data_IF_527907942767
#
_entry.id   IF_527907942767
#
_cell.length_a   1.000
_cell.length_b   1.000
_cell.length_c   1.000
_cell.angle_alpha   90.00
_cell.angle_beta   90.00
_cell.angle_gamma   90.00
#
_symmetry.space_group_name_H-M   'P 1'
#
loop_
_entity.id
_entity.type
_entity.pdbx_description
1 polymer ?
#
# COMPACT_ATOMS: atom_id res chain seq x y z
N UNK A 1 -3.09 -27.64 8.31
CA UNK A 1 -2.34 -26.42 9.23
C UNK A 1 -0.81 -26.56 8.85
N UNK A 2 -0.98 -25.28 8.01
CA UNK A 2 0.52 -25.13 7.82
C UNK A 2 1.90 -24.25 9.57
N UNK A 3 2.35 -25.38 9.90
CA UNK A 3 3.47 -24.81 10.80
C UNK A 3 4.15 -23.55 10.41
N UNK A 4 3.69 -22.29 11.12
CA UNK A 4 4.35 -21.18 10.44
C UNK A 4 5.85 -21.37 11.27
N UNK A 5 6.41 -22.06 12.22
CA UNK A 5 7.62 -21.78 12.71
C UNK A 5 8.70 -22.06 11.86
N UNK A 6 8.11 -22.40 10.70
CA UNK A 6 9.19 -23.11 9.72
C UNK A 6 9.49 -22.22 8.48
N UNK A 7 8.77 -21.26 8.43
CA UNK A 7 9.10 -19.68 7.50
C UNK A 7 9.86 -18.95 8.00
N UNK A 8 10.79 -18.83 8.84
CA UNK A 8 11.20 -17.73 9.40
C UNK A 8 13.16 -17.97 9.20
N UNK A 9 13.40 -18.91 8.33
CA UNK A 9 14.98 -19.20 7.99
C UNK A 9 14.91 -19.91 7.06
N UNK A 10 15.13 -19.08 5.23
CA UNK A 10 15.85 -19.63 4.53
C UNK A 10 16.93 -18.67 3.84
N UNK A 11 18.13 -19.66 3.82
CA UNK A 11 19.08 -19.06 4.49
C UNK A 11 19.37 -18.06 2.64
N UNK A 12 18.83 -18.06 1.99
CA UNK A 12 18.92 -17.26 0.60
C UNK A 12 18.18 -15.64 1.23
N UNK A 13 18.93 -15.53 2.03
CA UNK A 13 18.34 -13.78 2.44
C UNK A 13 18.34 -12.49 1.17
N UNK A 14 17.15 -12.29 1.29
CA UNK A 14 16.99 -11.60 0.03
C UNK A 14 17.44 -10.04 -0.07
N UNK A 15 18.70 -9.86 -0.18
CA UNK A 15 19.01 -8.56 0.04
C UNK A 15 17.91 -7.19 -0.33
N UNK A 16 17.58 -7.60 -1.90
CA UNK A 16 16.09 -6.99 -2.20
C UNK A 16 14.49 -6.68 -1.71
N UNK A 17 14.44 -8.09 -0.76
CA UNK A 17 13.65 -8.43 -0.12
C UNK A 17 13.64 -7.29 1.27
N UNK A 18 15.24 -7.10 1.79
CA UNK A 18 15.26 -5.98 2.72
C UNK A 18 15.37 -4.78 2.65
N UNK A 19 15.67 -4.28 1.65
CA UNK A 19 16.03 -2.62 1.26
C UNK A 19 14.82 -2.30 0.87
N UNK A 20 13.48 -3.60 0.24
CA UNK A 20 12.17 -2.76 0.11
C UNK A 20 11.59 -2.43 1.34
N UNK A 21 11.82 -3.08 2.27
CA UNK A 21 11.15 -3.21 3.55
C UNK A 21 11.72 -2.05 4.42
N UNK A 22 12.82 -1.55 3.94
CA UNK A 22 14.02 -0.64 4.85
C UNK A 22 13.04 0.47 3.90
N UNK A 23 12.60 0.79 2.93
CA UNK A 23 12.30 2.10 2.17
C UNK A 23 10.74 2.49 2.79
N UNK A 24 10.01 1.34 2.15
CA UNK A 24 8.15 1.66 3.49
C UNK A 24 8.52 1.90 4.62
N UNK A 25 9.32 1.35 5.22
CA UNK A 25 9.31 1.98 6.90
C UNK A 25 9.85 3.55 7.01
N UNK A 26 10.87 3.62 5.89
CA UNK A 26 11.04 4.74 6.29
C UNK A 26 9.77 5.91 5.93
N UNK A 27 9.49 5.46 4.91
CA UNK A 27 8.12 6.38 4.01
C UNK A 27 6.90 6.68 5.54
N UNK A 28 7.26 5.64 6.67
CA UNK A 28 6.14 6.22 7.81
C UNK A 28 6.83 7.35 8.72
N UNK A 29 8.01 7.84 8.32
CA UNK A 29 8.58 8.73 9.01
C UNK A 29 8.44 10.07 8.27
N UNK A 30 8.35 9.66 7.02
CA UNK A 30 8.73 11.03 6.03
C UNK A 30 7.67 11.66 5.54
N UNK A 31 6.59 10.44 5.76
CA UNK A 31 5.13 10.95 5.10
C UNK A 31 4.10 10.90 5.78
N UNK A 32 3.59 12.09 6.19
CA UNK A 32 2.33 11.93 7.20
C UNK A 32 0.48 11.21 6.72
N UNK A 33 0.83 10.94 5.23
CA UNK A 33 -0.34 10.39 4.65
C UNK A 33 -0.23 8.62 4.29
N UNK A 34 1.11 8.66 4.15
CA UNK A 34 1.27 6.91 4.35
C UNK A 34 1.57 6.90 5.87
N UNK A 35 1.57 6.96 6.40
CA UNK A 35 1.39 7.10 8.25
C UNK A 35 0.17 6.75 8.43
N UNK A 36 -0.96 7.52 8.26
CA UNK A 36 -2.15 7.24 8.22
C UNK A 36 -2.86 6.25 7.40
N UNK A 37 -2.24 6.07 6.23
CA UNK A 37 -2.64 4.60 5.68
C UNK A 37 -2.18 3.19 6.22
N UNK A 38 -1.13 3.73 6.69
CA UNK A 38 -0.49 2.20 6.75
C UNK A 38 -1.07 1.79 8.33
N UNK A 39 -1.49 2.57 9.09
CA UNK A 39 -1.90 1.94 10.46
C UNK A 39 -3.01 1.78 10.06
N UNK A 40 -4.25 2.41 9.02
CA UNK A 40 -5.63 1.65 8.76
C UNK A 40 -5.18 0.65 7.95
N UNK A 41 -4.59 0.37 7.55
CA UNK A 41 -4.68 -0.97 6.88
C UNK A 41 -3.77 -1.87 7.57
N UNK A 42 -3.09 -1.66 9.00
CA UNK A 42 -2.76 -2.76 9.81
C UNK A 42 -4.09 -3.14 10.78
N UNK A 43 -5.16 -2.31 11.18
CA UNK A 43 -6.34 -2.45 11.49
C UNK A 43 -6.86 -3.34 10.42
N UNK A 44 -7.30 -3.28 9.45
CA UNK A 44 -7.64 -4.28 8.71
C UNK A 44 -7.28 -5.87 7.84
N UNK A 45 -6.45 -5.45 8.56
CA UNK A 45 -5.29 -6.65 8.84
C UNK A 45 -5.24 -7.57 9.63
N UNK A 46 -5.45 -6.55 10.82
CA UNK A 46 -5.69 -7.41 12.11
C UNK A 46 -7.55 -8.21 12.06
N UNK A 47 -8.51 -6.98 11.50
CA UNK A 47 -9.58 -7.66 11.60
C UNK A 47 -9.45 -8.86 10.39
N UNK A 48 -8.93 -8.58 9.68
CA UNK A 48 -9.34 -9.88 8.44
C UNK A 48 -8.53 -11.38 8.85
N UNK A 49 -7.31 -11.03 9.86
CA UNK A 49 -6.78 -12.38 10.09
C UNK A 49 -7.64 -12.85 11.57
N UNK A 50 -8.24 -12.17 12.58
CA UNK A 50 -8.93 -12.31 13.43
C UNK A 50 -10.45 -12.70 12.98
N UNK A 51 -10.37 -12.49 11.71
CA UNK A 51 -12.58 -12.57 11.88
C UNK A 51 -13.04 -11.47 12.52
N UNK A 52 -12.66 -10.49 13.56
CA UNK A 52 -13.65 -10.11 14.18
C UNK A 52 -13.09 -8.71 13.53
N UNK A 53 -14.36 -7.75 13.74
CA UNK A 53 -14.58 -6.33 13.89
C UNK A 53 -13.78 -5.51 14.73
N UNK A 54 -13.08 -5.33 15.15
CA UNK A 54 -12.04 -4.83 16.71
C UNK A 54 -12.07 -3.51 16.75
N UNK A 55 -12.31 -2.86 15.22
CA UNK A 55 -11.35 -1.59 14.71
C UNK A 55 -12.22 -0.61 14.94
N UNK A 56 -12.12 -0.25 16.22
CA UNK A 56 -13.22 0.97 16.34
C UNK A 56 -12.60 2.43 15.46
N UNK A 57 -13.46 3.57 16.12
CA UNK A 57 -13.76 4.84 15.49
C UNK A 57 -11.98 5.47 15.19
N UNK A 58 -10.92 4.85 15.92
CA UNK A 58 -10.14 5.22 15.52
C UNK A 58 -9.38 4.91 14.28
N UNK A 59 -9.58 3.93 13.94
CA UNK A 59 -9.51 3.68 12.48
C UNK A 59 -10.06 4.43 11.20
N UNK A 60 -11.60 4.89 11.66
CA UNK A 60 -12.15 5.37 11.05
C UNK A 60 -11.19 6.82 11.41
N UNK A 61 -10.76 7.18 11.75
CA UNK A 61 -9.87 8.57 12.23
C UNK A 61 -8.45 8.46 11.18
N UNK A 62 -7.54 7.56 11.18
CA UNK A 62 -6.53 7.26 10.34
C UNK A 62 -6.96 7.07 8.95
N UNK A 63 -7.63 6.14 8.58
CA UNK A 63 -8.15 6.39 6.69
C UNK A 63 -8.82 7.88 6.39
N UNK A 64 -10.11 8.20 7.44
CA UNK A 64 -10.24 9.74 6.88
C UNK A 64 -8.69 10.55 7.00
N UNK A 65 -8.17 10.64 7.75
CA UNK A 65 -6.66 11.41 7.94
C UNK A 65 -5.96 10.86 6.63
N UNK A 66 -5.88 9.99 6.57
CA UNK A 66 -5.15 9.42 4.97
C UNK A 66 -5.82 10.22 3.75
N UNK A 67 -6.72 10.08 3.74
CA UNK A 67 -7.81 10.57 2.66
C UNK A 67 -7.60 12.26 2.13
N UNK A 68 -8.09 13.03 3.54
CA UNK A 68 -7.68 14.22 3.43
C UNK A 68 -5.84 14.57 2.58
N UNK A 69 -5.35 14.04 3.46
CA UNK A 69 -3.70 14.49 3.51
C UNK A 69 -3.08 13.79 2.13
N UNK A 70 -3.58 12.88 1.36
CA UNK A 70 -3.34 12.76 0.23
C UNK A 70 -4.29 13.64 -0.64
N UNK A 71 -5.27 14.04 -0.65
CA UNK A 71 -6.14 14.77 -1.79
C UNK A 71 -5.67 16.14 -1.22
N UNK A 72 -4.96 16.76 -0.55
CA UNK A 72 -4.53 18.02 -0.48
C UNK A 72 -2.97 17.55 -1.39
N UNK A 73 -2.32 17.02 -1.33
CA UNK A 73 -0.75 16.28 -2.06
C UNK A 73 -1.64 16.50 -3.32
N UNK A 74 -1.98 15.33 -3.65
CA UNK A 74 -3.24 15.43 -5.00
C UNK A 74 -3.42 17.01 -5.51
N UNK A 75 -3.24 17.82 -4.94
CA UNK A 75 -3.50 19.96 -5.75
C UNK A 75 -2.23 19.75 -5.40
N UNK A 76 -1.21 19.54 -5.10
CA UNK A 76 0.03 20.07 -4.92
C UNK A 76 1.18 19.33 -5.94
N UNK A 77 2.78 19.65 -5.95
CA UNK A 77 3.85 19.70 -6.56
C UNK A 77 4.00 17.96 -6.63
N UNK A 78 3.77 17.69 -4.94
CA UNK A 78 3.85 16.06 -4.51
C UNK A 78 2.68 15.10 -4.79
N UNK A 79 1.64 15.41 -5.93
CA UNK A 79 0.92 14.65 -6.13
C UNK A 79 1.49 12.80 -6.80
N UNK A 80 2.67 13.55 -7.03
CA UNK A 80 2.98 12.16 -8.00
C UNK A 80 4.26 11.38 -7.39
N UNK A 81 4.16 12.07 -5.55
CA UNK A 81 5.87 11.73 -5.39
C UNK A 81 5.75 10.32 -5.13
N UNK A 82 6.42 9.20 -4.48
CA UNK A 82 6.70 7.96 -4.33
C UNK A 82 5.81 7.17 -3.17
N UNK A 83 6.23 8.70 -2.32
CA UNK A 83 5.13 8.24 -0.94
C UNK A 83 3.21 8.49 -1.07
N UNK A 84 2.79 9.23 -2.06
CA UNK A 84 2.07 9.21 -2.40
C UNK A 84 1.09 7.95 -3.39
N UNK A 85 2.03 7.44 -4.21
CA UNK A 85 1.88 6.24 -5.28
C UNK A 85 1.78 4.75 -4.13
N UNK A 86 2.61 5.51 -3.16
CA UNK A 86 2.51 4.46 -2.06
C UNK A 86 1.63 3.98 -0.81
N UNK A 87 1.07 5.07 -0.31
CA UNK A 87 -0.12 5.89 0.20
C UNK A 87 -1.45 5.30 -0.58
N UNK A 88 -1.50 5.26 -1.72
CA UNK A 88 -2.21 4.57 -2.36
C UNK A 88 -2.27 3.33 -3.14
N UNK A 89 -1.38 2.49 -2.90
CA UNK A 89 -0.82 1.38 -2.74
C UNK A 89 -1.47 0.44 -1.47
N UNK A 90 -1.32 1.16 -0.28
CA UNK A 90 -1.90 0.52 0.89
C UNK A 90 -3.17 0.77 0.82
N UNK A 91 -4.14 2.03 0.25
CA UNK A 91 -5.55 1.79 0.12
C UNK A 91 -5.58 0.53 -0.48
N UNK A 92 -5.53 0.01 -1.75
CA UNK A 92 -5.74 -0.73 -1.97
C UNK A 92 -5.68 -1.74 -1.54
N UNK A 93 -4.55 -2.64 -0.55
CA UNK A 93 -4.39 -3.08 0.02
C UNK A 93 -5.80 -3.39 1.23
N UNK A 94 -5.63 -2.25 1.64
CA UNK A 94 -6.58 -2.17 2.94
C UNK A 94 -7.76 -2.42 2.28
N UNK A 95 -8.68 -1.98 1.64
CA UNK A 95 -9.85 -2.34 0.75
C UNK A 95 -10.07 -3.69 0.38
N UNK A 96 -9.37 -4.40 -0.01
CA UNK A 96 -9.01 -5.49 -0.54
C UNK A 96 -8.56 -6.77 1.06
N UNK A 97 -7.98 -6.49 1.95
CA UNK A 97 -8.55 -6.75 3.20
C UNK A 97 -9.89 -7.18 3.74
N UNK A 98 -10.45 -6.13 3.48
CA UNK A 98 -11.83 -5.40 3.51
C UNK A 98 -12.88 -6.76 2.41
N UNK A 99 -11.99 -6.85 1.57
CA UNK A 99 -13.12 -6.85 0.18
C UNK A 99 -14.13 -6.32 0.01
N UNK A 100 -13.28 -5.28 -0.13
CA UNK A 100 -14.15 -3.84 -1.02
C UNK A 100 -14.37 -3.67 -2.33
N UNK A 101 -14.30 -5.08 -3.13
CA UNK A 101 -13.83 -4.45 -4.80
C UNK A 101 -14.20 -3.46 -5.34
N UNK A 102 -15.00 -2.64 -5.10
CA UNK A 102 -15.31 -1.72 -5.54
C UNK A 102 -14.18 -0.48 -5.26
N UNK A 103 -14.39 -0.22 -3.95
CA UNK A 103 -13.32 0.71 -3.85
C UNK A 103 -12.05 0.39 -4.29
N UNK A 104 -11.37 -0.79 -3.85
CA UNK A 104 -10.16 -0.99 -4.07
C UNK A 104 -9.90 -1.21 -5.86
N UNK A 105 -11.04 -0.95 -6.53
CA UNK A 105 -10.85 -0.99 -8.15
C UNK A 105 -10.52 0.72 -8.36
N UNK A 106 -11.80 1.35 -7.59
CA UNK A 106 -10.91 2.71 -7.52
C UNK A 106 -9.93 3.53 -7.12
N UNK A 107 -9.22 2.78 -5.89
CA UNK A 107 -8.12 3.26 -5.89
C UNK A 107 -6.98 2.71 -7.11
N UNK A 108 -7.36 1.67 -7.20
CA UNK A 108 -6.26 1.64 -8.71
C UNK A 108 -6.46 1.92 -9.55
N UNK A 109 -7.42 2.64 -9.90
CA UNK A 109 -7.97 3.10 -11.12
C UNK A 109 -7.17 4.99 -10.62
N UNK A 110 -6.96 5.13 -10.05
CA UNK A 110 -6.41 6.23 -9.24
C UNK A 110 -4.60 6.04 -9.42
N UNK A 111 -4.53 4.65 -9.12
CA UNK A 111 -2.74 4.67 -9.38
C UNK A 111 -2.33 4.32 -10.86
N UNK A 112 -3.45 3.79 -11.01
CA UNK A 112 -2.65 4.29 -13.00
C UNK A 112 -2.74 5.18 -13.54
N UNK A 113 -3.50 5.96 -12.80
CA UNK A 113 -3.35 7.71 -13.41
C UNK A 113 -2.41 8.46 -13.16
N UNK A 114 -2.06 8.07 -11.90
CA UNK A 114 -0.94 8.63 -11.17
C UNK A 114 0.58 8.30 -12.11
N UNK A 115 0.67 6.60 -12.41
CA UNK A 115 1.75 6.40 -12.80
C UNK A 115 1.77 6.91 -14.15
N UNK A 116 1.02 7.15 -15.20
CA UNK A 116 0.69 7.65 -16.17
C UNK A 116 0.94 8.99 -16.26
N UNK A 117 0.56 9.58 -15.44
CA UNK A 117 0.88 11.26 -15.42
C UNK A 117 2.40 11.50 -15.03
N UNK A 118 3.06 10.00 -14.53
CA UNK A 118 4.34 10.59 -13.93
C UNK A 118 5.17 10.25 -14.68
N UNK A 119 4.76 9.68 -16.22
CA UNK A 119 5.47 9.01 -17.20
C UNK A 119 5.80 7.43 -17.86
N UNK A 120 4.93 7.00 -16.81
CA UNK A 120 4.36 5.59 -17.01
C UNK A 120 5.65 4.61 -16.08
N UNK A 121 5.38 3.45 -16.46
CA UNK A 121 6.45 2.49 -15.28
C UNK A 121 7.80 2.66 -15.67
N UNK A 122 8.19 3.29 -16.57
CA UNK A 122 9.83 3.87 -16.64
C UNK A 122 10.19 4.45 -15.75
N UNK A 123 9.25 5.93 -15.39
CA UNK A 123 9.69 6.88 -14.42
C UNK A 123 9.47 5.98 -13.00
N UNK A 124 9.26 5.18 -12.62
CA UNK A 124 9.28 4.10 -11.52
C UNK A 124 10.79 3.33 -11.18
N UNK A 125 11.48 3.39 -11.87
CA UNK A 125 12.86 2.42 -12.54
C UNK A 125 14.06 3.08 -11.37
N UNK A 126 13.59 4.26 -10.94
CA UNK A 126 14.33 5.22 -9.84
C UNK A 126 14.01 4.54 -8.16
N UNK A 127 12.86 3.76 -7.93
CA UNK A 127 12.44 3.47 -7.01
C UNK A 127 12.09 2.15 -7.31
N UNK A 128 12.84 1.09 -7.10
CA UNK A 128 12.74 -0.63 -8.01
C UNK A 128 12.00 -1.28 -6.66
N UNK A 129 11.40 -1.15 -5.40
CA UNK A 129 10.72 -1.47 -4.43
C UNK A 129 9.34 -1.35 -4.59
N UNK A 130 9.10 0.38 -4.84
CA UNK A 130 8.25 0.96 -5.59
C UNK A 130 7.41 -0.23 -6.59
N UNK A 131 8.05 -0.01 -7.81
CA UNK A 131 8.09 -0.35 -8.89
C UNK A 131 7.96 -1.85 -8.50
N UNK A 132 8.40 -2.95 -8.08
CA UNK A 132 8.25 -4.23 -7.52
C UNK A 132 6.43 -4.46 -7.09
N UNK A 133 6.27 -3.29 -5.90
CA UNK A 133 5.34 -3.62 -4.91
C UNK A 133 3.84 -3.28 -6.14
N UNK A 134 4.07 -2.68 -7.29
CA UNK A 134 3.17 -2.15 -8.43
C UNK A 134 3.04 -3.66 -9.20
N UNK A 135 4.15 -3.97 -9.51
CA UNK A 135 4.08 -5.05 -10.74
C UNK A 135 3.00 -6.11 -9.85
N UNK A 136 3.43 -6.59 -8.38
CA UNK A 136 2.81 -7.65 -7.68
C UNK A 136 1.24 -7.19 -8.10
N UNK A 137 0.81 -5.94 -7.72
CA UNK A 137 -0.34 -5.35 -7.86
C UNK A 137 -1.29 -5.94 -9.22
N UNK A 138 -0.46 -5.61 -10.17
CA UNK A 138 -1.10 -5.61 -12.09
C UNK A 138 -1.28 -7.57 -11.69
N UNK A 139 -0.21 -8.20 -11.26
CA UNK A 139 -0.39 -9.64 -11.61
C UNK A 139 -1.44 -10.40 -10.69
N UNK A 140 -1.65 -9.38 -9.11
CA UNK A 140 -2.61 -10.40 -8.90
C UNK A 140 -4.33 -10.09 -9.52
N UNK A 141 -4.48 -8.78 -9.97
CA UNK A 141 -5.87 -8.39 -10.65
C UNK A 141 -5.88 -9.42 -11.95
N UNK A 142 -5.03 -9.79 -12.57
CA UNK A 142 -4.84 -10.50 -14.21
C UNK A 142 -5.37 -11.63 -13.24
N UNK A 143 -5.08 -12.18 -12.80
CA UNK A 143 -5.36 -13.99 -11.99
C UNK A 143 -6.53 -13.95 -11.56
N UNK A 144 -7.38 -13.17 -11.66
CA UNK A 144 -8.71 -12.98 -11.32
C UNK A 144 -9.88 -12.82 -12.35
N UNK A 145 -9.26 -12.75 -13.71
CA UNK A 145 -10.41 -12.31 -14.58
C UNK A 145 -10.25 -13.46 -15.29
#
# INVERSE_FOLDING_TARGET
MVDFSQAVHSPHFNVGAQESQSIFFEYLFIDEAYFHSFIAMTAAFFDFVTGQQTSAASNVNHLGRALSLINDKLSSRDALSDTILASVIVLCSLENMRGDARKMTVHFEGLCRMIELRGGVAALEKNPPLLEKIRGYVSALNDVG
#
